data_IF_550806486921
#
_entry.id   IF_550806486921
#
_cell.length_a   1.000
_cell.length_b   1.000
_cell.length_c   1.000
_cell.angle_alpha   90.00
_cell.angle_beta   90.00
_cell.angle_gamma   90.00
#
_symmetry.space_group_name_H-M   'P 1'
#
loop_
_entity.id
_entity.type
_entity.pdbx_description
1 polymer ?
#
# COMPACT_ATOMS: atom_id res chain seq x y z
N UNK A 1 1.74 -6.79 -13.48
CA UNK A 1 3.25 -6.28 -13.27
C UNK A 1 4.11 -7.59 -13.96
N UNK A 2 3.87 -8.39 -15.05
CA UNK A 2 4.82 -9.45 -15.38
C UNK A 2 5.52 -9.11 -17.50
N UNK A 3 4.35 -8.21 -17.81
CA UNK A 3 5.14 -7.37 -19.20
C UNK A 3 5.41 -6.09 -19.15
N UNK A 4 5.67 -5.41 -17.72
CA UNK A 4 6.69 -4.29 -18.15
C UNK A 4 7.39 -4.44 -16.48
N UNK A 5 8.44 -3.21 -16.78
CA UNK A 5 9.20 -3.52 -15.69
C UNK A 5 8.57 -2.56 -14.59
N UNK A 6 7.57 -2.71 -13.85
CA UNK A 6 6.94 -1.84 -12.91
C UNK A 6 7.59 -2.12 -11.37
N UNK A 7 8.25 -1.12 -11.00
CA UNK A 7 8.63 -1.33 -9.95
C UNK A 7 8.27 -1.21 -8.42
N UNK A 8 7.15 0.33 -8.83
CA UNK A 8 5.87 0.40 -7.82
C UNK A 8 4.96 0.80 -8.18
N UNK A 9 3.87 1.08 -7.27
CA UNK A 9 2.51 1.24 -7.28
C UNK A 9 2.08 2.32 -6.37
N UNK A 10 1.70 3.08 -6.82
CA UNK A 10 0.86 4.10 -5.25
C UNK A 10 -0.55 3.93 -5.64
N UNK A 11 -1.56 3.69 -4.19
CA UNK A 11 -3.37 3.47 -4.44
C UNK A 11 -3.41 2.57 -6.02
N UNK A 12 -3.23 1.34 -5.75
CA UNK A 12 -3.68 0.35 -7.15
C UNK A 12 -5.59 0.28 -6.38
N UNK A 13 -5.92 0.64 -5.17
CA UNK A 13 -6.80 -0.14 -4.67
C UNK A 13 -7.56 1.20 -4.01
N UNK A 14 -8.88 1.11 -3.53
CA UNK A 14 -9.56 2.23 -2.62
C UNK A 14 -9.13 2.33 -1.30
N UNK A 15 -9.24 3.18 -1.26
CA UNK A 15 -8.42 4.04 0.62
C UNK A 15 -8.83 3.33 1.80
N UNK A 16 -10.39 2.63 1.65
CA UNK A 16 -10.88 1.88 2.54
C UNK A 16 -11.13 0.45 2.42
N UNK A 17 -10.69 -0.12 1.24
CA UNK A 17 -10.52 -1.30 0.80
C UNK A 17 -9.48 -2.49 1.21
N UNK A 18 -9.38 -2.24 2.72
CA UNK A 18 -8.44 -2.91 3.64
C UNK A 18 -8.34 -4.54 2.84
N UNK A 19 -9.25 -5.27 2.98
CA UNK A 19 -8.90 -6.88 2.05
C UNK A 19 -8.78 -6.59 0.95
N UNK A 20 -8.76 -5.82 0.12
CA UNK A 20 -8.45 -5.58 -1.53
C UNK A 20 -6.80 -5.28 -1.30
N UNK A 21 -6.81 -4.82 -0.50
CA UNK A 21 -5.00 -4.51 -0.13
C UNK A 21 -4.19 -5.48 0.26
N UNK A 22 -4.60 -6.34 1.30
CA UNK A 22 -4.24 -7.20 2.39
C UNK A 22 -4.09 -8.35 1.01
N UNK A 23 -4.96 -9.02 0.06
CA UNK A 23 -4.52 -10.01 -1.58
C UNK A 23 -3.93 -9.05 -2.13
N UNK A 24 -3.91 -7.97 -2.31
CA UNK A 24 -2.93 -7.69 -3.06
C UNK A 24 -1.45 -7.61 -2.67
N UNK A 25 -1.46 -7.21 -1.72
CA UNK A 25 0.33 -7.68 -0.99
C UNK A 25 0.65 -8.85 -1.35
N UNK A 26 -0.29 -9.50 -0.57
CA UNK A 26 -0.05 -11.16 -0.56
C UNK A 26 0.76 -11.35 -2.04
N UNK A 27 -0.33 -11.19 -3.41
CA UNK A 27 0.16 -11.65 -4.50
C UNK A 27 1.36 -11.39 -5.38
N UNK A 28 1.65 -9.91 -4.92
CA UNK A 28 2.16 -9.32 -5.45
C UNK A 28 3.62 -8.26 -4.66
N UNK A 29 3.06 -7.97 -3.60
CA UNK A 29 4.10 -7.02 -2.78
C UNK A 29 5.76 -7.37 -2.42
N UNK A 30 5.83 -9.08 -2.49
CA UNK A 30 7.27 -9.91 -2.79
C UNK A 30 8.40 -9.42 -4.08
N UNK A 31 7.32 -8.73 -4.94
CA UNK A 31 8.23 -8.84 -5.96
C UNK A 31 7.89 -7.08 -6.91
N UNK A 32 6.92 -5.78 -6.66
CA UNK A 32 6.29 -4.42 -6.32
C UNK A 32 6.45 -4.26 -5.67
N UNK A 33 7.35 -2.80 -5.13
CA UNK A 33 6.71 -1.61 -3.94
C UNK A 33 5.26 -1.73 -4.24
N UNK A 34 4.50 -1.24 -3.34
CA UNK A 34 2.51 -1.24 -2.85
C UNK A 34 3.13 0.01 -2.06
N UNK A 35 2.67 1.20 -2.47
CA UNK A 35 2.76 2.31 -1.42
C UNK A 35 1.65 2.51 -1.77
N UNK A 36 1.09 3.02 -0.02
CA UNK A 36 0.03 3.97 0.59
C UNK A 36 0.30 5.05 0.52
N UNK A 37 -0.74 5.85 -0.40
CA UNK A 37 -1.08 6.94 0.11
C UNK A 37 -2.71 7.51 0.48
N UNK A 38 -3.40 7.80 0.11
CA UNK A 38 -5.33 7.49 0.13
C UNK A 38 -4.93 6.54 1.91
N UNK A 39 -4.29 5.44 1.20
CA UNK A 39 -4.90 4.39 2.36
C UNK A 39 -4.23 4.75 3.56
N UNK A 40 -3.08 5.73 4.03
CA UNK A 40 -2.07 5.79 5.10
C UNK A 40 -2.69 6.84 5.32
N UNK A 41 -2.26 8.30 4.60
CA UNK A 41 -2.52 9.93 5.14
C UNK A 41 -1.65 10.35 5.92
N UNK A 42 -0.22 9.47 5.62
CA UNK A 42 0.77 10.32 6.82
C UNK A 42 -0.09 10.02 8.11
N UNK A 43 -0.77 9.20 8.61
CA UNK A 43 -1.15 8.88 9.83
C UNK A 43 -0.81 7.32 10.80
N UNK A 44 -0.05 7.92 11.66
CA UNK A 44 0.60 6.55 12.69
C UNK A 44 -0.52 5.77 12.38
N UNK A 45 -1.61 5.83 13.28
CA UNK A 45 -2.50 4.62 13.52
C UNK A 45 -3.27 3.69 12.53
N UNK A 46 -3.42 4.59 11.31
CA UNK A 46 -3.60 3.75 9.88
C UNK A 46 -2.39 3.03 9.68
N UNK A 47 -1.55 3.76 9.79
CA UNK A 47 0.06 2.79 9.10
C UNK A 47 -0.11 1.56 10.36
N UNK A 48 -0.20 1.75 11.77
CA UNK A 48 -0.04 0.54 12.17
C UNK A 48 -1.15 -0.50 11.92
N UNK A 49 -2.63 -0.27 11.44
CA UNK A 49 -3.14 -1.35 11.29
C UNK A 49 -2.99 -1.75 10.11
N UNK A 50 -2.49 -0.73 9.04
CA UNK A 50 -1.67 -1.76 8.03
C UNK A 50 -0.69 -2.58 8.28
N UNK A 51 0.43 -2.16 8.85
CA UNK A 51 1.18 -3.12 9.33
C UNK A 51 0.97 -4.28 9.73
N UNK A 52 -0.13 -4.54 10.79
CA UNK A 52 -0.93 -5.39 11.40
C UNK A 52 -1.88 -6.32 10.11
N UNK A 53 -2.23 -5.68 9.14
CA UNK A 53 -2.93 -6.63 8.28
C UNK A 53 -1.88 -7.02 7.22
N UNK A 54 -0.93 -6.45 7.11
CA UNK A 54 0.20 -6.53 5.97
C UNK A 54 -0.76 -5.75 4.68
N UNK A 55 -1.12 -4.88 4.64
CA UNK A 55 -1.94 -3.82 3.78
C UNK A 55 -0.90 -3.65 3.20
N UNK A 56 0.28 -2.86 2.09
CA UNK A 56 0.90 -2.77 1.39
C UNK A 56 2.27 -2.76 2.01
N UNK A 57 3.10 -2.16 1.18
CA UNK A 57 5.23 -2.41 1.75
C UNK A 57 5.45 -1.45 1.98
N UNK A 58 5.38 -0.08 1.63
CA UNK A 58 5.57 1.29 1.47
C UNK A 58 4.66 2.62 2.05
N UNK A 59 4.90 4.04 2.71
CA UNK A 59 3.87 4.65 3.05
C UNK A 59 4.53 5.59 2.02
N UNK A 60 3.89 6.58 1.47
CA UNK A 60 3.97 7.93 0.53
C UNK A 60 3.76 9.02 1.87
N UNK A 61 5.11 9.50 2.27
CA UNK A 61 4.82 10.60 3.13
C UNK A 61 5.06 12.31 3.15
N UNK A 62 3.81 12.59 3.50
CA UNK A 62 3.15 14.04 2.93
C UNK A 62 3.28 14.48 4.40
N UNK A 63 3.71 15.72 4.93
CA UNK A 63 4.33 16.74 5.79
C UNK A 63 3.28 17.79 6.42
N UNK A 64 1.89 17.59 5.21
CA UNK A 64 1.16 18.43 5.54
C UNK A 64 -0.24 17.77 5.47
N UNK A 65 -0.35 16.65 5.32
CA UNK A 65 -1.38 16.00 5.37
C UNK A 65 -1.56 15.73 7.32
#
# INVERSE_FOLDING_TARGET
CASYPIVSIEDGLAEDDWKGWEKFTAEIGGRVQLVGDDLYVTNPQRLAEGIERKAGNAILVKVNQ
#
